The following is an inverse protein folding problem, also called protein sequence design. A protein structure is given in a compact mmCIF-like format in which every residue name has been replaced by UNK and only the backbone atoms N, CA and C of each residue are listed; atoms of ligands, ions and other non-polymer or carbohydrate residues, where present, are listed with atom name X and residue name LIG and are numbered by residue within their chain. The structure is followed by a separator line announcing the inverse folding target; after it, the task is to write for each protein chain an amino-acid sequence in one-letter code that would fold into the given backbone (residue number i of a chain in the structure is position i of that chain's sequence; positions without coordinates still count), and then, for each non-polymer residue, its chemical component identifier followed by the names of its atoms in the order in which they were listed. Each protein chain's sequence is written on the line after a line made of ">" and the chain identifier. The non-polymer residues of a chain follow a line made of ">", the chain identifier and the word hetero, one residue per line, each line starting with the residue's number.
data_IF_326001351659
#
_entry.id   IF_326001351659
#
_cell.length_a   1.000
_cell.length_b   1.000
_cell.length_c   1.000
_cell.angle_alpha   90.00
_cell.angle_beta   90.00
_cell.angle_gamma   90.00
#
_symmetry.space_group_name_H-M   'P 1'
#
loop_
_entity.id
_entity.type
_entity.pdbx_description
1 polymer ?
#
# COMPACT_ATOMS: atom_id res chain seq x y z
N UNK A 1 17.99 2.95 -14.48
CA UNK A 1 17.43 1.66 -14.53
C UNK A 1 17.65 1.26 -12.74
N UNK A 2 16.93 0.99 -12.02
CA UNK A 2 16.90 0.20 -10.68
C UNK A 2 17.07 -0.98 -11.73
N UNK A 3 17.83 -1.88 -10.80
CA UNK A 3 18.22 -3.36 -11.65
C UNK A 3 18.42 -4.34 -10.01
N UNK A 4 17.90 -5.65 -10.30
CA UNK A 4 17.60 -6.73 -9.11
C UNK A 4 18.53 -7.80 -9.60
N UNK A 5 19.21 -7.80 -8.77
CA UNK A 5 20.33 -8.92 -9.10
C UNK A 5 20.19 -10.31 -8.20
N UNK A 6 19.53 -11.85 -8.92
CA UNK A 6 18.96 -12.27 -7.79
C UNK A 6 20.10 -13.96 -7.97
N UNK A 7 20.85 -14.25 -7.22
CA UNK A 7 21.65 -15.18 -7.33
C UNK A 7 21.05 -16.31 -6.53
N UNK A 8 21.01 -17.59 -7.32
CA UNK A 8 19.97 -18.41 -7.32
C UNK A 8 20.95 -19.69 -6.34
N UNK A 9 20.55 -21.10 -5.67
CA UNK A 9 21.08 -22.23 -5.47
C UNK A 9 20.71 -22.24 -3.99
N UNK A 10 19.93 -21.68 -3.42
CA UNK A 10 19.40 -21.97 -1.95
C UNK A 10 18.12 -21.60 -1.86
N UNK A 11 17.17 -22.96 -1.42
CA UNK A 11 15.91 -23.08 -0.94
C UNK A 11 15.57 -22.32 -0.08
N UNK A 12 14.30 -21.74 -0.18
CA UNK A 12 13.64 -20.61 0.70
C UNK A 12 12.93 -20.97 1.74
N UNK A 13 13.49 -21.06 3.13
CA UNK A 13 12.96 -21.42 4.71
C UNK A 13 12.46 -19.89 5.18
N UNK A 14 11.34 -20.29 6.12
CA UNK A 14 10.49 -19.29 6.90
C UNK A 14 9.16 -19.23 6.93
N UNK A 15 9.07 -18.08 7.09
CA UNK A 15 8.08 -17.18 7.14
C UNK A 15 7.88 -15.57 6.67
N UNK A 16 6.75 -15.13 6.23
CA UNK A 16 6.68 -13.64 5.72
C UNK A 16 5.76 -13.30 6.49
N UNK A 17 5.30 -12.62 6.73
CA UNK A 17 4.00 -11.31 6.92
C UNK A 17 3.85 -10.26 5.54
N UNK A 18 2.44 -10.78 5.04
CA UNK A 18 2.22 -10.21 3.45
C UNK A 18 1.56 -8.77 4.51
N UNK A 19 1.60 -7.64 3.21
CA UNK A 19 0.81 -6.34 3.24
C UNK A 19 -0.55 -6.60 2.76
N UNK A 20 -1.36 -5.56 3.44
CA UNK A 20 -3.10 -5.90 2.79
C UNK A 20 -3.04 -5.71 1.10
N UNK A 21 -4.16 -5.64 0.88
CA UNK A 21 -4.31 -5.70 -0.90
C UNK A 21 -4.31 -4.43 -1.58
N UNK A 22 -3.69 -4.23 -2.10
CA UNK A 22 -3.64 -2.97 -3.01
C UNK A 22 -5.09 -2.15 -3.68
N UNK A 23 -5.89 -3.00 -4.08
CA UNK A 23 -7.14 -3.02 -4.70
C UNK A 23 -8.48 -2.68 -3.67
N UNK A 24 -8.33 -3.11 -2.43
CA UNK A 24 -8.85 -3.16 -1.17
C UNK A 24 -8.84 -1.42 -0.80
N UNK A 25 -7.16 -1.29 -0.12
CA UNK A 25 -6.68 0.08 0.36
C UNK A 25 -7.02 1.10 -0.60
N UNK A 26 -7.38 1.07 -2.10
CA UNK A 26 -7.36 2.65 -3.11
C UNK A 26 -8.51 2.76 -2.84
N UNK A 27 -9.91 2.03 -2.92
CA UNK A 27 -11.46 2.59 -3.05
C UNK A 27 -11.53 2.84 -1.47
N UNK A 28 -10.91 2.11 -0.17
CA UNK A 28 -11.01 2.26 1.00
C UNK A 28 -10.13 3.85 1.44
N UNK A 29 -8.92 4.21 1.01
CA UNK A 29 -8.15 5.23 1.08
C UNK A 29 -9.38 6.62 0.31
N UNK A 30 -10.03 6.35 -0.76
CA UNK A 30 -11.20 7.13 -1.29
C UNK A 30 -12.01 7.57 -0.38
N UNK A 31 -12.81 6.42 0.37
CA UNK A 31 -14.00 6.06 0.97
C UNK A 31 -13.87 7.11 2.35
N UNK A 32 -12.33 7.34 2.92
CA UNK A 32 -12.31 8.35 4.00
C UNK A 32 -12.83 9.48 3.38
N UNK A 33 -12.75 10.51 2.47
CA UNK A 33 -13.57 11.58 1.92
C UNK A 33 -15.50 11.14 1.73
N UNK A 34 -16.04 10.26 2.86
CA UNK A 34 -17.01 10.27 3.18
C UNK A 34 -17.96 11.01 4.07
N UNK A 35 -16.83 11.05 4.84
CA UNK A 35 -17.14 11.80 6.33
C UNK A 35 -15.79 12.67 6.17
N UNK A 36 -16.82 13.19 7.96
CA UNK A 36 -15.80 14.61 8.40
C UNK A 36 -14.86 13.97 9.67
N UNK A 37 -15.69 12.68 10.08
CA UNK A 37 -14.26 11.87 11.10
C UNK A 37 -13.14 11.65 10.55
N UNK A 38 -12.11 11.61 11.69
CA UNK A 38 -11.02 10.68 11.21
C UNK A 38 -11.19 9.34 10.87
N UNK A 39 -10.77 8.89 9.49
CA UNK A 39 -11.06 7.35 9.36
C UNK A 39 -9.46 6.94 9.35
N UNK A 40 -8.91 5.59 9.93
CA UNK A 40 -7.50 5.21 10.69
C UNK A 40 -7.77 3.73 9.65
N UNK A 41 -7.18 3.45 8.66
CA UNK A 41 -7.19 2.33 7.51
C UNK A 41 -5.71 1.63 8.22
N UNK A 42 -5.64 0.71 8.93
CA UNK A 42 -4.51 -0.85 9.22
C UNK A 42 -4.35 -1.39 8.33
N UNK A 43 -3.22 -2.18 8.11
CA UNK A 43 -2.55 -3.01 7.32
C UNK A 43 -2.40 -2.09 5.72
N UNK A 44 -2.64 -0.96 5.14
CA UNK A 44 -2.14 -0.27 4.13
C UNK A 44 -1.18 -1.18 3.48
N UNK A 45 -1.17 -1.73 2.43
CA UNK A 45 0.59 -1.66 1.55
C UNK A 45 0.99 -0.80 1.36
N UNK A 46 2.52 -0.79 1.37
CA UNK A 46 3.03 0.63 1.11
C UNK A 46 3.76 0.14 -0.24
N UNK A 47 2.92 0.36 -1.24
CA UNK A 47 3.20 0.81 -2.86
C UNK A 47 2.95 1.89 -3.32
N UNK A 48 3.57 2.56 -4.18
CA UNK A 48 3.34 3.94 -5.23
C UNK A 48 2.01 4.18 -5.55
N UNK A 49 0.85 3.14 -5.69
CA UNK A 49 -0.25 3.98 -6.41
C UNK A 49 -1.14 4.14 -4.84
N UNK A 50 -0.68 3.56 -3.53
CA UNK A 50 -1.72 3.80 -2.83
C UNK A 50 -0.66 5.25 -2.15
N UNK A 51 0.91 5.52 -2.53
CA UNK A 51 1.18 6.95 -1.73
C UNK A 51 0.40 7.97 -2.96
N UNK A 52 0.46 7.64 -4.34
CA UNK A 52 -0.12 8.68 -4.89
C UNK A 52 -1.48 9.28 -4.82
N UNK A 53 -2.41 8.01 -4.87
CA UNK A 53 -3.30 8.81 -4.36
C UNK A 53 -3.53 9.36 -2.78
N UNK A 54 -2.88 9.00 -1.71
CA UNK A 54 -2.26 9.46 -0.91
C UNK A 54 -1.96 11.63 -1.01
N UNK A 55 -1.57 11.56 -1.81
CA UNK A 55 -0.90 12.86 -2.42
C UNK A 55 -2.31 13.41 -3.48
N UNK A 56 -3.02 13.27 -3.62
CA UNK A 56 -4.03 13.29 -4.73
C UNK A 56 -4.98 13.65 -3.56
N UNK A 57 -5.31 12.95 -2.83
CA UNK A 57 -6.66 13.25 -1.72
C UNK A 57 -6.02 14.09 -1.07
N UNK A 58 -4.80 14.84 -0.24
CA UNK A 58 -3.80 15.84 -0.12
C UNK A 58 -4.43 17.27 -0.59
N UNK A 59 -4.59 17.08 -1.79
CA UNK A 59 -4.73 18.17 -3.13
C UNK A 59 -6.53 18.39 -3.02
N UNK A 60 -6.77 17.49 -2.58
CA UNK A 60 -8.81 18.56 -2.32
C UNK A 60 -8.52 18.69 -1.00
N UNK A 61 -7.92 18.88 0.00
CA UNK A 61 -7.82 19.67 1.60
C UNK A 61 -6.95 20.30 1.94
#
# INVERSE_FOLDING_TARGET
>A
MEKIRIVGGRPLEGTVRIGGAKNASLPEVCAALLTNQPVVLHNVPEVRDIRTMGRVLGDFG
#
